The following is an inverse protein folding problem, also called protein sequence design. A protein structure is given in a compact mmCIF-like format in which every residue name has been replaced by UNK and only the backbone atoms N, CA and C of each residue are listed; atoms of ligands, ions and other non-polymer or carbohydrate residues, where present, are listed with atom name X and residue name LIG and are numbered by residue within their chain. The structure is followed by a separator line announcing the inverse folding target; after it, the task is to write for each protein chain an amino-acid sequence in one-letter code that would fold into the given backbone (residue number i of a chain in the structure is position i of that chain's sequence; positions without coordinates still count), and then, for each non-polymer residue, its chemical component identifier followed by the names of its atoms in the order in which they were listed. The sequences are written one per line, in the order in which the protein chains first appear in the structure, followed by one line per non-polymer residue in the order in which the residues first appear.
data_IF_430252791510
#
_entry.id   IF_430252791510
#
_cell.length_a   1.000
_cell.length_b   1.000
_cell.length_c   1.000
_cell.angle_alpha   90.00
_cell.angle_beta   90.00
_cell.angle_gamma   90.00
#
_symmetry.space_group_name_H-M   'P 1'
#
loop_
_entity.id
_entity.type
_entity.pdbx_description
1 polymer ?
#
# COMPACT_ATOMS: atom_id res chain seq x y z
N UNK A 1 -18.44 24.16 -23.31
CA UNK A 1 -19.78 24.47 -22.89
C UNK A 1 -19.72 24.60 -20.87
N UNK A 2 -20.44 25.77 -20.43
CA UNK A 2 -21.05 25.74 -19.23
C UNK A 2 -21.72 25.24 -18.66
N UNK A 3 -21.25 24.22 -17.65
CA UNK A 3 -22.30 23.35 -17.01
C UNK A 3 -23.35 24.13 -16.31
N UNK A 4 -24.46 24.13 -17.00
CA UNK A 4 -25.84 25.16 -16.21
C UNK A 4 -26.66 24.00 -15.25
N UNK A 5 -26.59 24.67 -14.03
CA UNK A 5 -27.04 24.23 -12.96
C UNK A 5 -28.41 24.02 -12.88
N UNK A 6 -28.95 23.15 -12.89
CA UNK A 6 -30.70 22.91 -13.06
C UNK A 6 -31.46 22.25 -11.75
N UNK A 7 -30.80 22.72 -10.49
CA UNK A 7 -31.38 21.79 -9.85
C UNK A 7 -32.75 22.40 -9.56
N UNK A 8 -33.24 24.02 -9.46
CA UNK A 8 -33.82 24.40 -9.54
C UNK A 8 -35.41 24.41 -10.00
N UNK A 9 -35.17 23.94 -11.59
CA UNK A 9 -36.22 23.27 -12.47
C UNK A 9 -36.39 21.97 -12.02
N UNK A 10 -35.62 21.20 -11.64
CA UNK A 10 -35.85 20.12 -11.20
C UNK A 10 -37.09 19.80 -10.16
N UNK A 11 -36.50 20.78 -8.91
CA UNK A 11 -37.43 20.38 -7.73
C UNK A 11 -38.67 21.35 -8.08
N UNK A 12 -38.70 22.42 -9.03
CA UNK A 12 -39.90 22.84 -9.54
C UNK A 12 -41.09 21.80 -9.52
N UNK A 13 -40.28 20.84 -10.99
CA UNK A 13 -41.26 20.27 -11.84
C UNK A 13 -41.46 18.71 -10.98
N UNK A 14 -40.91 18.65 -9.88
CA UNK A 14 -41.20 17.58 -8.96
C UNK A 14 -42.29 17.64 -8.11
N UNK A 15 -42.01 19.29 -7.30
CA UNK A 15 -43.41 19.80 -6.50
C UNK A 15 -44.78 19.91 -7.41
N UNK A 16 -44.50 20.15 -9.01
CA UNK A 16 -45.65 20.25 -9.55
C UNK A 16 -46.48 18.74 -10.00
N UNK A 17 -45.34 17.79 -10.69
CA UNK A 17 -45.79 16.72 -10.08
C UNK A 17 -46.46 16.16 -9.09
N UNK A 18 -46.20 15.91 -8.05
CA UNK A 18 -46.71 15.61 -6.59
C UNK A 18 -47.47 16.17 -6.33
N UNK A 19 -48.00 17.39 -6.61
CA UNK A 19 -49.59 18.04 -6.55
C UNK A 19 -50.22 17.57 -7.83
N UNK A 20 -49.91 17.49 -8.41
CA UNK A 20 -50.83 16.33 -9.89
C UNK A 20 -51.29 15.06 -9.67
N UNK A 21 -50.62 14.60 -8.29
CA UNK A 21 -51.25 12.70 -8.51
C UNK A 21 -51.72 13.17 -7.09
N UNK A 22 -52.97 12.33 -7.32
CA UNK A 22 -54.11 12.51 -6.21
C UNK A 22 -53.19 11.80 -4.95
N UNK A 23 -53.55 12.17 -3.70
CA UNK A 23 -53.07 11.34 -2.09
C UNK A 23 -54.23 10.10 -2.44
N UNK A 24 -52.70 9.00 -2.91
CA UNK A 24 -52.57 7.47 -3.01
C UNK A 24 -52.80 7.37 -1.21
N UNK A 25 -53.73 7.11 -0.94
CA UNK A 25 -54.04 6.98 0.54
C UNK A 25 -52.76 6.59 1.03
N UNK A 26 -52.06 7.15 1.57
CA UNK A 26 -50.71 7.34 2.62
C UNK A 26 -50.85 5.70 3.34
N UNK A 27 -50.32 4.85 2.56
CA UNK A 27 -50.23 3.28 3.36
C UNK A 27 -49.32 3.89 4.22
N UNK A 28 -49.47 4.26 5.73
CA UNK A 28 -48.59 4.50 6.88
C UNK A 28 -47.84 3.00 6.69
N UNK A 29 -46.55 3.68 6.15
CA UNK A 29 -45.15 3.09 6.12
C UNK A 29 -44.98 3.08 7.31
N UNK A 30 -45.33 1.93 8.29
CA UNK A 30 -44.53 2.10 9.71
C UNK A 30 -43.09 2.32 9.46
N UNK A 31 -42.84 3.37 10.69
CA UNK A 31 -41.54 4.04 10.86
C UNK A 31 -40.85 2.85 11.06
N UNK A 32 -40.22 1.60 9.83
CA UNK A 32 -38.98 1.11 10.02
C UNK A 32 -38.09 1.92 11.14
N UNK A 33 -38.23 1.18 12.03
CA UNK A 33 -36.89 1.26 13.10
C UNK A 33 -35.41 1.82 12.13
N UNK A 34 -35.41 3.04 12.51
CA UNK A 34 -33.69 3.43 11.78
C UNK A 34 -32.70 2.24 11.81
N UNK A 35 -32.83 1.32 10.67
CA UNK A 35 -32.25 0.36 10.79
C UNK A 35 -31.41 1.20 9.88
N UNK A 36 -29.64 1.22 10.20
CA UNK A 36 -28.37 1.57 9.89
C UNK A 36 -28.56 0.78 8.78
N UNK A 37 -28.23 1.49 7.09
CA UNK A 37 -28.80 0.80 6.08
C UNK A 37 -27.25 -0.43 6.34
N UNK A 38 -27.53 -1.60 5.96
CA UNK A 38 -26.53 -2.73 6.28
C UNK A 38 -25.51 -2.34 5.38
N UNK A 39 -24.03 -2.26 5.47
CA UNK A 39 -23.37 -1.82 5.15
C UNK A 39 -22.47 -0.61 5.18
N UNK A 40 -22.87 -0.07 6.26
CA UNK A 40 -22.47 0.95 6.70
C UNK A 40 -21.04 1.02 7.36
N UNK A 41 -21.64 -0.08 8.55
CA UNK A 41 -20.33 -0.18 8.88
C UNK A 41 -18.98 -0.99 8.45
N UNK A 42 -19.27 -1.79 7.30
CA UNK A 42 -18.44 -2.37 6.73
C UNK A 42 -17.57 -1.44 5.99
N UNK A 43 -18.35 -0.14 5.04
CA UNK A 43 -17.63 0.62 4.66
C UNK A 43 -16.38 1.74 6.00
N UNK A 44 -17.09 2.03 6.63
CA UNK A 44 -16.39 2.59 7.98
C UNK A 44 -15.65 2.09 8.36
N UNK A 45 -15.40 0.45 8.30
CA UNK A 45 -14.14 -0.01 8.78
C UNK A 45 -13.21 -0.08 7.48
N UNK A 46 -13.65 0.25 6.28
CA UNK A 46 -12.50 -0.02 5.25
C UNK A 46 -12.05 1.33 5.11
N UNK A 47 -12.50 2.24 5.07
CA UNK A 47 -12.22 3.99 5.61
C UNK A 47 -11.42 4.04 6.86
N UNK A 48 -11.44 2.98 7.99
CA UNK A 48 -10.40 3.02 8.94
C UNK A 48 -8.91 2.63 8.43
N UNK A 49 -9.08 1.56 7.53
CA UNK A 49 -8.53 0.63 7.29
C UNK A 49 -7.28 1.49 6.12
N UNK A 50 -8.13 1.88 5.08
CA UNK A 50 -7.51 3.13 4.41
C UNK A 50 -6.80 4.21 5.25
N UNK A 51 -7.39 4.75 6.22
CA UNK A 51 -6.89 6.33 6.78
C UNK A 51 -5.28 5.54 7.21
N UNK A 52 -5.50 4.22 7.73
CA UNK A 52 -4.07 3.82 8.67
C UNK A 52 -3.02 3.72 7.28
N UNK A 53 -3.63 2.81 5.94
CA UNK A 53 -2.75 2.96 5.22
C UNK A 53 -1.72 4.22 4.33
N UNK A 54 -2.82 5.08 4.40
CA UNK A 54 -2.57 6.11 3.67
C UNK A 54 -1.56 6.88 4.86
N UNK A 55 -1.77 6.89 6.28
CA UNK A 55 -1.52 7.79 6.96
C UNK A 55 0.97 6.86 7.29
N UNK A 56 0.42 5.70 6.97
CA UNK A 56 1.73 4.93 6.31
C UNK A 56 2.90 5.19 5.39
N UNK A 57 1.86 5.43 4.43
CA UNK A 57 2.65 5.12 3.16
C UNK A 57 3.28 6.79 3.11
N UNK A 58 2.34 7.61 3.87
CA UNK A 58 2.81 9.12 3.94
C UNK A 58 4.25 9.21 5.10
N UNK A 59 4.05 8.33 6.24
CA UNK A 59 5.29 8.23 6.84
C UNK A 59 6.48 7.62 5.94
N UNK A 60 6.44 6.37 5.71
CA UNK A 60 6.77 5.96 4.49
C UNK A 60 8.42 6.60 3.79
N UNK A 61 7.30 8.23 2.94
CA UNK A 61 7.65 8.38 1.65
C UNK A 61 8.66 10.15 2.69
N UNK A 62 8.25 10.59 3.87
CA UNK A 62 9.16 11.68 4.72
C UNK A 62 10.37 10.47 4.89
N UNK A 63 10.33 10.22 5.40
CA UNK A 63 11.13 9.05 6.36
C UNK A 63 12.13 8.53 5.33
N UNK A 64 12.04 8.27 4.21
CA UNK A 64 12.64 7.73 3.65
C UNK A 64 14.47 8.10 3.02
N UNK A 65 14.33 9.45 2.98
CA UNK A 65 15.54 10.17 3.20
C UNK A 65 16.43 10.20 4.50
N UNK A 66 15.79 10.78 5.59
CA UNK A 66 16.67 10.57 6.87
C UNK A 66 16.46 9.09 6.89
N UNK A 67 16.01 7.86 6.94
CA UNK A 67 16.21 6.19 6.77
C UNK A 67 17.22 5.31 6.23
N UNK A 68 17.29 6.31 5.14
CA UNK A 68 18.08 5.92 4.33
C UNK A 68 20.04 6.34 4.43
N UNK A 69 19.92 7.59 4.92
CA UNK A 69 21.08 8.00 5.98
C UNK A 69 21.47 7.45 6.39
N UNK A 70 22.97 6.45 5.95
CA UNK A 70 23.45 5.65 7.10
C UNK A 70 24.71 6.34 7.62
N UNK A 71 24.58 7.44 7.24
CA UNK A 71 26.15 8.47 7.52
C UNK A 71 26.30 8.98 9.08
N UNK A 72 26.87 8.21 10.23
CA UNK A 72 27.40 8.42 11.34
C UNK A 72 27.62 9.50 11.63
N UNK A 73 27.88 10.56 10.74
CA UNK A 73 28.63 12.18 10.88
C UNK A 73 27.57 12.86 11.96
N UNK A 74 26.86 11.73 13.22
CA UNK A 74 26.46 12.77 14.04
C UNK A 74 26.84 14.03 14.65
N UNK A 75 26.58 15.04 14.11
CA UNK A 75 27.03 16.16 15.30
C UNK A 75 27.03 16.13 16.47
N UNK A 76 28.49 15.46 16.89
CA UNK A 76 28.37 15.71 18.27
C UNK A 76 27.83 16.81 19.38
N UNK A 77 26.84 17.83 18.81
CA UNK A 77 26.08 18.93 19.50
C UNK A 77 24.72 18.42 19.83
N UNK A 78 23.70 17.63 18.62
CA UNK A 78 22.74 17.39 18.71
C UNK A 78 22.39 16.55 19.87
N UNK A 79 22.16 16.67 21.05
CA UNK A 79 21.55 16.10 21.84
C UNK A 79 19.50 16.23 21.85
N UNK A 80 19.43 15.04 21.25
CA UNK A 80 17.74 14.91 20.27
C UNK A 80 17.90 14.03 21.69
N UNK A 81 16.79 13.87 22.64
CA UNK A 81 16.23 12.98 23.71
C UNK A 81 15.29 12.04 22.78
N UNK A 82 15.63 11.09 23.40
CA UNK A 82 14.58 9.55 22.93
C UNK A 82 13.66 10.10 22.46
N UNK A 83 13.38 10.22 20.86
CA UNK A 83 11.70 10.69 20.53
C UNK A 83 10.85 9.25 20.51
N UNK A 84 9.97 9.10 21.34
CA UNK A 84 8.89 8.00 21.67
C UNK A 84 8.32 8.26 19.87
N UNK A 85 8.69 7.19 19.08
CA UNK A 85 8.24 7.44 17.68
C UNK A 85 6.14 6.96 17.66
N UNK A 86 5.59 7.18 18.22
CA UNK A 86 4.14 6.75 17.99
C UNK A 86 3.56 7.02 16.33
N UNK A 87 3.47 6.04 15.79
CA UNK A 87 2.96 5.82 14.34
C UNK A 87 1.23 6.13 14.54
N UNK A 88 0.51 5.75 15.57
CA UNK A 88 -0.80 6.30 15.80
C UNK A 88 -1.67 7.57 15.26
N UNK A 89 -0.73 8.69 15.80
CA UNK A 89 -1.12 10.35 15.71
C UNK A 89 0.05 10.16 14.49
N UNK A 90 -1.45 10.62 13.76
CA UNK A 90 -1.39 10.90 12.11
C UNK A 90 -0.58 12.61 12.31
N UNK A 91 -0.25 13.32 13.52
CA UNK A 91 0.15 14.67 13.74
C UNK A 91 1.44 14.85 14.02
N UNK A 92 2.45 13.59 13.62
CA UNK A 92 3.60 13.81 14.48
C UNK A 92 4.41 14.43 12.94
N UNK A 93 5.22 15.15 13.01
CA UNK A 93 5.85 16.40 12.17
C UNK A 93 6.69 15.34 11.76
N UNK A 94 6.74 14.06 10.83
CA UNK A 94 7.92 13.58 10.21
C UNK A 94 9.01 14.29 9.63
N UNK A 95 8.46 15.13 8.82
CA UNK A 95 8.97 16.16 8.49
C UNK A 95 10.25 17.27 8.92
N UNK A 96 10.23 16.92 10.35
CA UNK A 96 11.76 17.78 10.91
C UNK A 96 12.59 17.07 11.48
N UNK A 97 12.33 15.69 11.06
CA UNK A 97 13.57 14.82 11.38
C UNK A 97 14.64 14.78 10.16
N UNK A 98 15.92 14.76 10.27
CA UNK A 98 17.07 15.16 9.04
C UNK A 98 17.84 14.08 9.78
N UNK A 99 18.02 13.24 10.72
CA UNK A 99 18.79 11.81 11.44
C UNK A 99 17.98 11.09 11.85
N UNK A 100 18.07 9.58 11.84
CA UNK A 100 17.72 8.84 12.75
C UNK A 100 18.60 7.62 13.21
N UNK A 101 18.48 6.92 14.15
CA UNK A 101 19.38 6.85 15.36
C UNK A 101 19.01 5.20 14.62
N UNK A 102 20.17 4.03 14.55
CA UNK A 102 19.58 2.61 13.97
C UNK A 102 18.42 2.21 14.83
N UNK A 103 18.53 2.77 16.14
CA UNK A 103 17.39 2.22 17.17
C UNK A 103 15.93 2.56 16.52
N UNK A 104 16.13 4.31 16.12
CA UNK A 104 14.65 4.76 15.83
C UNK A 104 14.52 3.82 14.28
N UNK A 105 15.25 3.32 13.52
CA UNK A 105 15.11 3.18 12.52
C UNK A 105 14.32 1.25 12.34
N UNK A 106 14.93 1.18 13.44
CA UNK A 106 14.63 -0.47 14.27
C UNK A 106 13.04 -0.02 14.43
N UNK A 107 12.89 0.64 15.00
CA UNK A 107 11.39 1.03 15.60
C UNK A 107 10.32 1.31 14.46
N UNK A 108 10.78 2.04 13.57
CA UNK A 108 10.20 2.51 12.49
C UNK A 108 9.77 1.47 11.57
N UNK A 109 10.89 0.43 11.29
CA UNK A 109 10.51 -0.99 10.59
C UNK A 109 9.52 -1.88 11.46
N UNK A 110 9.65 -2.10 12.57
CA UNK A 110 9.16 -3.30 13.53
C UNK A 110 7.43 -2.24 13.79
N UNK A 111 7.50 -0.58 13.94
CA UNK A 111 5.83 -0.25 13.36
C UNK A 111 5.10 -0.65 12.19
N UNK A 112 5.87 -0.24 11.45
CA UNK A 112 5.43 -0.11 9.59
C UNK A 112 4.55 -1.92 9.74
N UNK A 113 5.83 -2.53 10.28
CA UNK A 113 5.38 -4.19 10.15
C UNK A 113 4.02 -4.35 10.83
N UNK A 114 4.04 -4.36 11.90
CA UNK A 114 2.61 -4.10 12.94
C UNK A 114 1.18 -3.81 12.05
N UNK A 115 1.35 -2.30 11.74
CA UNK A 115 0.32 -1.37 11.01
C UNK A 115 0.21 -2.35 10.08
N UNK A 116 1.24 -2.99 8.95
CA UNK A 116 0.79 -4.10 7.65
C UNK A 116 0.30 -5.25 7.61
N UNK A 117 0.81 -5.81 8.86
CA UNK A 117 -0.07 -7.12 9.44
C UNK A 117 -1.24 -6.79 9.57
N UNK A 118 -1.90 -5.99 11.17
CA UNK A 118 -2.82 -5.69 11.52
C UNK A 118 -3.82 -5.10 10.49
N UNK A 119 -3.43 -4.45 9.25
CA UNK A 119 -4.32 -4.08 7.99
C UNK A 119 -4.79 -5.27 7.55
N UNK A 120 -3.74 -6.43 6.65
CA UNK A 120 -3.91 -7.49 6.29
C UNK A 120 -4.88 -8.36 6.84
N UNK A 121 -4.75 -8.51 8.43
CA UNK A 121 -5.68 -9.32 9.00
C UNK A 121 -6.83 -8.72 8.80
N UNK A 122 -7.26 -7.54 9.35
CA UNK A 122 -8.79 -6.67 9.24
C UNK A 122 -9.18 -6.80 7.86
N UNK A 123 -8.46 -6.92 6.59
CA UNK A 123 -8.80 -7.38 5.06
C UNK A 123 -9.71 -8.47 5.03
N UNK A 124 -8.89 -9.04 5.47
CA UNK A 124 -9.48 -11.09 5.80
C UNK A 124 -10.30 -11.01 6.37
N UNK A 125 -10.10 -10.33 7.37
CA UNK A 125 -11.92 -10.20 8.28
C UNK A 125 -12.90 -9.72 7.52
N UNK A 126 -12.79 -8.68 6.48
CA UNK A 126 -14.01 -8.12 6.27
C UNK A 126 -14.33 -8.88 4.89
N UNK A 127 -13.13 -9.44 4.14
CA UNK A 127 -13.62 -10.76 3.25
C UNK A 127 -14.56 -12.07 3.69
N UNK A 128 -13.99 -12.40 4.82
CA UNK A 128 -14.80 -13.73 5.51
C UNK A 128 -16.39 -13.00 6.02
N UNK A 129 -16.48 -11.62 6.48
CA UNK A 129 -17.55 -11.59 6.61
C UNK A 129 -18.54 -11.16 5.54
N UNK A 130 -17.97 -10.88 4.21
CA UNK A 130 -18.79 -10.58 2.99
C UNK A 130 -19.00 -11.98 2.63
N UNK A 131 -18.03 -13.34 2.49
CA UNK A 131 -18.70 -14.52 2.21
C UNK A 131 -18.89 -15.07 2.91
N UNK A 132 -19.26 -14.83 4.30
CA UNK A 132 -20.29 -15.37 5.30
C UNK A 132 -21.97 -14.59 4.78
N UNK A 133 -21.70 -13.81 4.29
CA UNK A 133 -23.04 -13.13 3.93
C UNK A 133 -23.21 -13.00 2.45
N UNK A 134 -22.86 -13.97 1.74
CA UNK A 134 -22.72 -14.52 0.41
C UNK A 134 -23.37 -16.01 0.70
N UNK A 135 -23.13 -16.77 1.91
CA UNK A 135 -23.40 -18.14 1.71
C UNK A 135 -25.18 -17.98 2.62
N UNK A 136 -25.08 -17.11 3.42
CA UNK A 136 -26.27 -16.69 4.05
C UNK A 136 -27.63 -16.54 3.16
N UNK A 137 -27.13 -15.71 2.07
CA UNK A 137 -28.11 -14.74 0.75
C UNK A 137 -28.45 -16.19 -0.28
N UNK A 138 -27.50 -17.14 -0.43
CA UNK A 138 -27.28 -18.38 -0.87
C UNK A 138 -28.32 -19.11 -0.48
N UNK A 139 -28.10 -19.36 0.75
CA UNK A 139 -28.82 -20.49 1.74
C UNK A 139 -30.26 -20.16 2.00
N UNK A 140 -30.43 -18.60 1.97
CA UNK A 140 -31.88 -18.35 1.91
C UNK A 140 -33.21 -18.15 0.94
N UNK A 141 -32.66 -18.50 -0.34
CA UNK A 141 -33.73 -19.06 -1.39
C UNK A 141 -33.97 -20.47 -1.09
N UNK A 142 -35.61 -20.47 -0.95
CA UNK A 142 -36.37 -21.91 -1.10
C UNK A 142 -35.76 -23.00 -1.93
N UNK A 143 -35.71 -24.35 -1.10
CA UNK A 143 -35.49 -25.49 -1.89
C UNK A 143 -36.06 -25.46 -3.19
N UNK A 144 -37.13 -25.57 -3.18
CA UNK A 144 -38.07 -25.34 -4.57
C UNK A 144 -37.87 -24.26 -5.57
N UNK A 145 -37.12 -22.96 -4.87
CA UNK A 145 -37.14 -22.50 -6.25
C UNK A 145 -35.67 -22.18 -6.61
N UNK A 146 -34.73 -23.36 -6.28
CA UNK A 146 -33.99 -24.40 -6.60
C UNK A 146 -34.39 -24.98 -8.37
N UNK A 147 -35.33 -25.49 -8.40
CA UNK A 147 -35.79 -26.10 -9.61
C UNK A 147 -36.20 -25.43 -10.71
N UNK A 148 -36.67 -24.03 -10.32
CA UNK A 148 -37.14 -22.85 -11.14
C UNK A 148 -35.66 -22.22 -12.04
N UNK A 149 -36.10 -22.13 -13.47
CA UNK A 149 -35.35 -21.49 -14.58
C UNK A 149 -34.82 -20.16 -13.65
N UNK A 150 -33.07 -20.16 -13.98
CA UNK A 150 -32.82 -18.64 -13.24
C UNK A 150 -33.66 -17.12 -13.58
N UNK A 151 -34.12 -17.47 -14.39
CA UNK A 151 -35.22 -16.31 -15.10
C UNK A 151 -36.42 -15.72 -14.36
N UNK A 152 -36.56 -16.81 -13.35
CA UNK A 152 -37.76 -16.82 -12.21
C UNK A 152 -37.06 -16.84 -10.75
N UNK A 153 -35.72 -16.98 -10.74
CA UNK A 153 -35.22 -17.17 -9.47
C UNK A 153 -34.33 -15.63 -8.86
N UNK A 154 -34.55 -15.01 -9.76
CA UNK A 154 -33.42 -13.30 -9.56
C UNK A 154 -35.04 -12.30 -8.57
N UNK A 155 -35.12 -12.43 -6.76
CA UNK A 155 -35.21 -11.49 -5.94
C UNK A 155 -34.86 -10.73 -6.28
N UNK A 156 -35.57 -9.27 -6.11
CA UNK A 156 -34.73 -7.89 -6.23
C UNK A 156 -33.60 -7.85 -5.21
N UNK A 157 -34.15 -8.58 -3.63
CA UNK A 157 -33.18 -8.79 -2.92
C UNK A 157 -32.10 -9.42 -3.26
N UNK A 158 -31.87 -10.55 -3.11
CA UNK A 158 -30.76 -11.10 -4.18
C UNK A 158 -29.92 -10.87 -4.71
N UNK A 159 -29.90 -9.71 -6.26
CA UNK A 159 -29.78 -8.34 -6.71
C UNK A 159 -29.17 -7.33 -5.96
N UNK A 160 -29.07 -6.75 -5.34
CA UNK A 160 -29.14 -5.95 -4.37
C UNK A 160 -28.10 -6.56 -3.70
N UNK A 161 -28.07 -7.60 -3.25
CA UNK A 161 -26.97 -8.73 -2.56
C UNK A 161 -25.42 -9.07 -3.40
N UNK A 162 -25.73 -9.00 -4.56
CA UNK A 162 -25.17 -9.22 -5.52
C UNK A 162 -23.86 -7.90 -5.95
N UNK A 163 -25.03 -7.30 -6.45
CA UNK A 163 -23.99 -5.56 -6.64
C UNK A 163 -23.32 -5.30 -5.22
N UNK A 164 -23.78 -5.31 -3.85
CA UNK A 164 -23.24 -5.13 -3.09
C UNK A 164 -22.14 -6.10 -2.84
N UNK A 165 -22.09 -7.02 -2.75
CA UNK A 165 -20.95 -8.15 -2.69
C UNK A 165 -19.87 -7.59 -3.84
N UNK A 166 -20.09 -7.22 -5.47
CA UNK A 166 -19.32 -7.18 -6.08
C UNK A 166 -18.80 -5.68 -5.54
N UNK A 167 -19.32 -4.68 -4.92
CA UNK A 167 -18.94 -3.46 -4.61
C UNK A 167 -17.76 -3.81 -3.47
N UNK A 168 -18.13 -4.73 -2.10
CA UNK A 168 -17.33 -4.92 -0.77
C UNK A 168 -16.03 -5.61 -1.77
N UNK A 169 -16.30 -6.85 -2.53
CA UNK A 169 -15.09 -6.98 -3.08
C UNK A 169 -14.16 -6.00 -3.70
N UNK A 170 -14.76 -5.13 -4.69
CA UNK A 170 -13.99 -4.17 -5.37
C UNK A 170 -13.32 -3.34 -4.15
N UNK A 171 -13.82 -2.68 -2.95
CA UNK A 171 -13.37 -2.41 -1.94
C UNK A 171 -12.07 -3.16 -1.14
N UNK A 172 -12.42 -4.35 -1.29
CA UNK A 172 -11.44 -5.07 -0.36
C UNK A 172 -10.21 -5.07 -1.70
N UNK A 173 -10.77 -5.27 -2.85
CA UNK A 173 -9.17 -5.33 -3.41
C UNK A 173 -8.42 -4.33 -3.72
N UNK A 174 -8.89 -3.08 -3.77
CA UNK A 174 -8.36 -1.58 -3.30
C UNK A 174 -7.17 -1.49 -2.14
N UNK A 175 -8.40 -1.99 -1.18
CA UNK A 175 -7.69 -1.87 -0.16
C UNK A 175 -6.09 -3.06 -0.01
N UNK A 176 -6.59 -3.62 -0.42
CA UNK A 176 -5.28 -4.90 -0.37
C UNK A 176 -4.34 -4.55 -1.48
N UNK A 177 -4.71 -4.29 -2.68
CA UNK A 177 -3.46 -3.01 -3.93
C UNK A 177 -2.51 -1.76 -3.11
N UNK A 178 -3.35 -1.10 -2.49
CA UNK A 178 -2.64 -0.03 -1.36
C UNK A 178 -1.87 -0.54 -0.41
N UNK A 179 -2.61 -1.39 0.35
CA UNK A 179 -1.44 -2.29 1.15
C UNK A 179 -0.16 -2.63 0.54
N UNK A 180 -0.41 -3.54 -0.41
CA UNK A 180 0.91 -4.26 -1.16
C UNK A 180 1.31 -3.03 -2.08
N UNK A 181 1.23 -1.60 -2.46
CA UNK A 181 1.76 -0.46 -2.54
C UNK A 181 2.75 0.12 -1.34
N UNK A 182 2.24 0.08 -0.63
CA UNK A 182 2.75 0.28 0.66
C UNK A 182 3.87 -0.71 1.19
N UNK A 183 3.36 -1.59 1.11
CA UNK A 183 4.34 -3.35 1.79
C UNK A 183 5.25 -2.97 0.60
N UNK A 184 5.62 -2.60 -0.54
CA UNK A 184 6.80 -2.69 -1.71
C UNK A 184 7.45 -1.70 -1.10
N UNK A 185 7.02 -0.08 -0.83
CA UNK A 185 7.72 0.76 -0.55
C UNK A 185 8.43 0.66 0.76
N UNK A 186 8.09 -0.19 1.81
CA UNK A 186 8.97 -0.54 2.93
C UNK A 186 9.68 -1.45 2.53
N UNK A 187 9.70 -2.34 2.32
CA UNK A 187 10.48 -3.55 1.33
C UNK A 187 12.08 -2.96 0.67
N UNK A 188 11.80 -1.74 -0.15
CA UNK A 188 12.75 -1.43 -1.57
C UNK A 188 13.89 -0.44 0.01
N UNK A 189 12.84 0.36 0.67
CA UNK A 189 14.10 0.99 2.02
C UNK A 189 14.78 -0.14 2.84
N UNK A 190 14.23 -1.24 2.98
CA UNK A 190 14.97 -1.90 3.51
C UNK A 190 15.91 -2.97 2.71
N UNK A 191 15.58 -3.51 1.78
CA UNK A 191 17.02 -4.05 0.59
C UNK A 191 18.06 -2.88 0.56
N UNK A 192 17.61 -1.55 0.61
CA UNK A 192 19.09 -0.44 -0.01
C UNK A 192 19.97 -0.62 1.80
N UNK A 193 18.74 -0.43 2.52
CA UNK A 193 19.65 -0.47 3.90
C UNK A 193 20.69 -1.24 4.29
N UNK A 194 19.80 -2.48 3.82
CA UNK A 194 20.70 -3.64 4.06
C UNK A 194 22.19 -3.75 3.43
N UNK A 195 21.67 -3.23 2.27
CA UNK A 195 22.83 -3.52 0.72
C UNK A 195 23.76 -2.29 1.98
N UNK A 196 23.76 -1.33 2.14
CA UNK A 196 24.80 -0.07 2.63
C UNK A 196 25.21 -0.55 3.65
N UNK A 197 24.50 -1.30 4.38
CA UNK A 197 25.12 -1.76 5.75
C UNK A 197 26.04 -2.89 5.48
N UNK A 198 25.88 -4.03 4.24
CA UNK A 198 26.69 -5.03 4.17
C UNK A 198 27.94 -4.17 2.98
N UNK A 199 27.38 -3.23 2.34
CA UNK A 199 28.70 -2.39 1.94
C UNK A 199 30.02 -2.05 2.45
N UNK A 200 29.30 -1.42 3.86
CA UNK A 200 29.80 -0.85 5.15
C UNK A 200 30.49 -1.83 5.73
N UNK A 201 30.03 -2.83 6.28
CA UNK A 201 31.09 -3.86 6.64
C UNK A 201 32.22 -4.49 6.09
N UNK A 202 31.86 -4.49 3.86
CA UNK A 202 32.80 -5.00 3.36
C UNK A 202 33.96 -3.90 3.42
N UNK A 203 33.71 -2.64 3.19
CA UNK A 203 34.82 -1.70 3.35
C UNK A 203 35.25 -1.33 4.29
N UNK A 204 34.66 -1.63 5.84
CA UNK A 204 35.39 -1.45 7.61
C UNK A 204 36.28 -2.41 7.27
N UNK A 205 35.93 -3.97 6.33
CA UNK A 205 36.73 -5.27 6.67
C UNK A 205 37.82 -4.42 5.61
N UNK A 206 37.85 -3.77 4.44
CA UNK A 206 38.97 -3.81 4.15
C UNK A 206 39.93 -2.47 4.21
N UNK A 207 39.52 -1.76 5.03
CA UNK A 207 40.19 -0.83 5.81
C UNK A 207 40.92 -1.16 6.70
N UNK A 208 40.21 -1.89 7.82
CA UNK A 208 41.10 -2.52 8.83
C UNK A 208 42.48 -3.70 8.21
N UNK A 209 42.08 -4.11 6.91
CA UNK A 209 42.99 -5.16 6.59
C UNK A 209 44.03 -4.52 5.97
N UNK A 210 43.96 -2.74 5.60
CA UNK A 210 45.00 -2.06 5.06
C UNK A 210 45.77 -1.20 5.69
N UNK A 211 45.03 -0.81 7.04
CA UNK A 211 45.86 -0.09 8.52
C UNK A 211 46.55 -1.38 9.03
N UNK A 212 45.80 -2.47 8.83
CA UNK A 212 47.05 -3.60 10.08
C UNK A 212 48.15 -4.15 8.71
N UNK A 213 48.52 -2.64 7.98
CA UNK A 213 49.90 -3.41 7.26
C UNK A 213 50.29 -4.36 6.54
N UNK A 214 49.19 -5.08 6.41
CA UNK A 214 48.72 -6.48 5.42
C UNK A 214 48.79 -6.10 4.50
N UNK A 215 50.13 -5.84 3.59
CA UNK A 215 49.60 -5.66 2.01
C UNK A 215 49.88 -7.14 1.45
N UNK A 216 48.80 -7.42 0.21
CA UNK A 216 48.74 -9.03 -0.19
C UNK A 216 50.69 -9.13 -1.33
N UNK A 217 51.04 -10.00 -1.37
CA UNK A 217 52.42 -9.69 -1.76
C UNK A 217 51.44 -9.29 -3.11
N UNK A 218 52.14 -8.42 -3.68
CA UNK A 218 52.21 -7.86 -5.06
C UNK A 218 52.58 -8.89 -5.64
N UNK A 219 52.22 -9.95 -6.42
CA UNK A 219 52.74 -10.63 -7.68
C UNK A 219 52.52 -10.23 -8.82
N UNK A 220 53.48 -9.13 -9.24
CA UNK A 220 53.37 -8.46 -10.39
C UNK A 220 53.14 -9.86 -11.31
N UNK A 221 52.41 -9.83 -11.88
CA UNK A 221 51.68 -10.48 -13.30
C UNK A 221 51.45 -9.69 -14.35
N UNK A 222 52.27 -9.51 -15.16
CA UNK A 222 52.69 -8.83 -16.09
C UNK A 222 51.64 -9.35 -16.97
N UNK A 223 50.24 -8.51 -17.01
CA UNK A 223 49.54 -8.46 -18.44
C UNK A 223 48.60 -7.05 -18.79
N UNK A 224 49.61 -6.42 -19.75
CA UNK A 224 48.85 -5.78 -21.02
C UNK A 224 47.59 -5.60 -21.27
N UNK A 225 46.94 -4.19 -21.73
CA UNK A 225 45.86 -4.01 -22.34
C UNK A 225 44.36 -4.08 -22.09
N UNK A 226 44.05 -2.61 -22.22
CA UNK A 226 42.91 -1.76 -22.76
C UNK A 226 42.25 -1.42 -21.29
N UNK A 227 42.56 -0.31 -21.24
CA UNK A 227 41.85 1.22 -21.16
C UNK A 227 41.00 1.35 -22.05
N UNK A 228 40.05 1.38 -21.97
CA UNK A 228 38.45 1.88 -23.02
C UNK A 228 37.38 1.10 -21.53
N UNK A 229 36.41 2.44 -21.09
CA UNK A 229 36.53 4.18 -21.82
C UNK A 229 35.68 4.89 -20.64
N UNK A 230 36.08 6.48 -20.81
CA UNK A 230 34.86 7.16 -20.45
C UNK A 230 35.01 8.11 -18.91
N UNK A 231 35.99 9.19 -19.49
CA UNK A 231 35.89 10.62 -18.89
C UNK A 231 35.48 10.99 -17.65
N UNK A 232 35.60 12.13 -16.93
CA UNK A 232 36.27 13.20 -16.91
C UNK A 232 36.93 13.63 -15.78
N UNK A 233 37.85 14.19 -15.84
CA UNK A 233 38.96 15.04 -16.27
C UNK A 233 38.45 16.46 -15.74
N UNK A 234 39.50 17.08 -14.69
CA UNK A 234 40.02 18.59 -14.46
C UNK A 234 39.04 19.15 -13.37
N UNK A 235 39.62 19.66 -12.42
CA UNK A 235 40.26 20.99 -12.06
C UNK A 235 41.67 20.58 -10.78
N UNK A 236 42.30 20.77 -11.08
CA UNK A 236 43.87 21.85 -10.69
C UNK A 236 43.23 23.35 -10.68
N UNK A 237 43.90 23.77 -9.68
CA UNK A 237 44.07 25.46 -9.45
C UNK A 237 43.48 26.24 -7.88
N UNK A 238 44.98 26.39 -7.69
CA UNK A 238 44.72 27.72 -6.65
C UNK A 238 45.19 27.34 -5.32
N UNK A 239 46.10 27.62 -4.46
CA UNK A 239 46.20 29.49 -4.26
C UNK A 239 47.12 29.57 -2.92
N UNK A 240 48.45 30.23 -3.48
CA UNK A 240 48.86 30.79 -2.17
C UNK A 240 49.51 30.70 -0.80
N UNK A 241 50.63 31.09 -0.47
CA UNK A 241 51.78 31.47 -0.38
C UNK A 241 52.59 31.78 0.93
N UNK A 242 54.44 32.32 0.98
CA UNK A 242 54.94 32.01 1.92
C UNK A 242 55.46 31.62 2.72
N UNK A 243 56.77 31.56 3.20
CA UNK A 243 57.99 32.69 3.13
C UNK A 243 59.57 31.92 3.56
N UNK A 244 60.40 32.10 2.80
CA UNK A 244 61.65 32.66 3.88
C UNK A 244 62.50 31.33 4.23
N UNK A 245 63.46 31.20 3.72
CA UNK A 245 65.22 31.87 4.02
C UNK A 245 65.74 31.37 4.91
N UNK A 246 66.73 30.64 4.70
CA UNK A 246 68.22 31.46 5.71
C UNK A 246 68.82 30.17 5.66
N UNK A 247 70.30 30.49 4.52
CA UNK A 247 71.95 29.34 4.92
C UNK A 247 72.10 29.37 6.14
N UNK A 248 72.93 28.85 6.36
CA UNK A 248 74.53 28.44 6.89
C UNK A 248 74.91 26.82 7.07
N UNK A 249 75.87 26.54 6.38
CA UNK A 249 77.31 26.04 6.49
C UNK A 249 77.58 25.12 7.63
N UNK A 250 77.99 24.06 7.30
CA UNK A 250 79.23 23.00 7.98
C UNK A 250 79.48 22.42 9.05
N UNK A 251 79.18 21.06 9.14
CA UNK A 251 80.16 20.46 9.41
C UNK A 251 80.53 18.72 9.34
N UNK A 252 81.12 18.20 8.43
CA UNK A 252 81.94 17.00 9.15
C UNK A 252 80.96 15.26 8.58
N UNK A 253 81.72 14.78 8.06
CA UNK A 253 81.84 13.56 8.10
C UNK A 253 81.53 12.65 9.24
N UNK A 254 80.52 12.13 9.60
CA UNK A 254 81.11 10.90 10.32
C UNK A 254 80.09 10.02 9.48
N UNK A 255 80.52 8.50 8.70
CA UNK A 255 79.94 7.35 8.47
C UNK A 255 79.89 6.46 10.06
N UNK A 256 78.65 6.42 10.31
CA UNK A 256 78.11 4.95 11.22
C UNK A 256 76.79 4.90 10.32
N UNK A 257 76.61 3.72 10.15
CA UNK A 257 76.49 2.52 10.43
C UNK A 257 74.50 2.34 10.21
N UNK A 258 73.99 1.27 9.79
CA UNK A 258 72.62 0.79 9.61
C UNK A 258 71.73 1.17 10.99
N UNK A 259 70.94 2.44 11.02
CA UNK A 259 70.26 2.44 12.27
C UNK A 259 68.86 2.21 11.29
N UNK A 260 68.43 1.36 10.20
CA UNK A 260 66.83 0.87 10.96
C UNK A 260 66.60 1.85 11.63
N UNK A 261 66.11 2.75 12.21
CA UNK A 261 65.21 3.61 12.99
C UNK A 261 63.82 2.54 12.92
N UNK A 262 63.81 1.60 13.55
CA UNK A 262 62.94 0.83 13.95
C UNK A 262 62.30 1.75 15.13
N UNK A 263 61.02 2.45 13.88
CA UNK A 263 59.82 3.26 15.02
C UNK A 263 59.36 2.67 16.13
N UNK A 264 60.29 2.58 17.43
CA UNK A 264 59.73 1.66 18.30
C UNK A 264 58.57 2.34 19.16
N UNK A 265 56.93 2.24 18.67
CA UNK A 265 55.43 2.26 18.99
C UNK A 265 55.83 3.05 21.13
N UNK A 266 56.01 4.07 21.51
CA UNK A 266 55.59 4.14 23.06
C UNK A 266 55.27 3.13 23.12
N UNK A 267 55.59 2.46 24.61
CA UNK A 267 54.62 2.00 25.21
C UNK A 267 52.96 2.28 25.56
N UNK A 268 52.43 3.63 25.61
CA UNK A 268 51.73 4.27 25.45
C UNK A 268 50.70 4.23 23.94
N UNK A 269 51.61 4.20 23.00
CA UNK A 269 50.80 3.91 21.46
C UNK A 269 50.57 2.96 21.14
N UNK A 270 51.15 1.35 21.65
CA UNK A 270 50.69 0.28 21.42
C UNK A 270 49.46 -0.30 22.13
N UNK A 271 49.45 0.39 23.19
CA UNK A 271 48.02 0.28 24.30
C UNK A 271 46.86 1.50 23.10
N UNK A 272 47.78 2.23 22.92
CA UNK A 272 46.15 2.37 22.49
C UNK A 272 45.84 2.07 20.90
N UNK A 273 46.81 1.63 19.94
CA UNK A 273 46.43 0.54 19.11
C UNK A 273 45.71 -0.67 19.51
N UNK A 274 46.01 -1.32 20.97
CA UNK A 274 45.19 -2.52 20.90
C UNK A 274 44.10 -1.81 20.96
N UNK A 275 43.77 -0.85 21.92
CA UNK A 275 42.42 -0.33 22.32
C UNK A 275 41.84 0.09 20.89
N UNK A 276 42.01 0.33 19.94
CA UNK A 276 41.56 1.08 19.18
C UNK A 276 41.18 -0.27 18.35
N UNK A 277 42.34 -1.05 18.21
CA UNK A 277 41.97 -2.74 17.27
C UNK A 277 40.62 -3.83 17.73
N UNK A 278 40.53 -3.81 19.68
CA UNK A 278 39.69 -4.02 19.81
C UNK A 278 39.01 -3.02 20.04
N UNK A 279 38.32 -2.21 19.75
CA UNK A 279 37.15 -1.61 19.24
C UNK A 279 36.58 -1.62 18.11
N UNK A 280 37.34 -1.20 17.03
CA UNK A 280 37.18 -1.69 15.79
C UNK A 280 36.32 -3.44 15.60
N UNK A 281 37.41 -4.35 16.18
CA UNK A 281 36.63 -5.80 16.26
C UNK A 281 35.20 -5.86 16.73
N UNK A 282 35.22 -5.09 18.06
CA UNK A 282 33.30 -4.73 18.50
C UNK A 282 32.63 -3.79 17.61
N UNK A 283 32.87 -2.72 17.42
CA UNK A 283 32.24 -2.57 15.87
C UNK A 283 31.81 -3.53 14.65
N UNK A 284 32.76 -3.91 14.10
CA UNK A 284 32.56 -4.87 13.15
C UNK A 284 31.88 -6.60 13.65
N UNK A 285 31.77 -6.72 14.93
CA UNK A 285 30.80 -7.62 15.35
C UNK A 285 29.41 -7.52 15.68
N UNK A 286 29.11 -6.17 16.13
CA UNK A 286 28.25 -5.27 16.44
C UNK A 286 27.32 -5.05 14.88
N UNK A 287 28.28 -4.23 14.00
CA UNK A 287 27.55 -4.46 12.63
C UNK A 287 27.19 -5.47 12.09
N UNK A 288 27.88 -6.64 11.88
CA UNK A 288 27.45 -8.30 11.42
C UNK A 288 26.10 -8.57 12.15
N UNK A 289 26.39 -8.53 13.40
CA UNK A 289 24.86 -8.69 13.88
C UNK A 289 23.41 -7.94 13.87
N UNK A 290 23.85 -6.64 13.34
CA UNK A 290 22.81 -5.49 12.94
C UNK A 290 22.63 -6.31 11.29
N UNK A 291 23.44 -6.86 10.73
CA UNK A 291 23.15 -6.91 9.03
C UNK A 291 22.22 -8.16 9.55
N UNK A 292 22.44 -9.17 10.17
CA UNK A 292 22.20 -10.69 10.26
C UNK A 292 20.55 -10.56 10.67
N UNK A 293 20.29 -9.24 12.14
CA UNK A 293 18.82 -8.97 12.23
C UNK A 293 18.11 -8.56 11.17
N UNK A 294 18.15 -7.61 10.40
CA UNK A 294 18.47 -7.13 9.28
C UNK A 294 18.19 -7.52 8.12
N UNK A 295 18.75 -8.70 7.69
CA UNK A 295 18.15 -9.92 6.79
C UNK A 295 17.11 -10.81 7.38
N UNK A 296 16.80 -11.21 8.73
CA UNK A 296 15.74 -11.90 9.19
C UNK A 296 14.82 -11.25 8.85
N UNK A 297 14.61 -9.81 9.11
CA UNK A 297 13.57 -8.56 8.77
C UNK A 297 12.93 -8.46 7.56
N UNK A 298 13.73 -8.17 6.78
CA UNK A 298 14.00 -8.32 5.52
C UNK A 298 13.29 -9.36 5.06
N UNK A 299 13.66 -10.95 5.07
CA UNK A 299 12.78 -12.15 4.82
C UNK A 299 11.55 -11.79 5.20
N UNK A 300 11.44 -11.92 6.39
CA UNK A 300 9.87 -11.74 6.97
C UNK A 300 8.62 -10.57 6.00
N UNK A 301 9.51 -9.16 5.65
CA UNK A 301 8.94 -8.75 4.78
C UNK A 301 7.97 -9.23 3.26
N UNK A 302 9.48 -9.65 2.82
CA UNK A 302 9.59 -10.15 1.66
C UNK A 302 8.25 -11.64 1.59
N UNK A 303 8.38 -12.14 2.53
CA UNK A 303 7.54 -13.44 2.83
C UNK A 303 5.39 -12.83 2.81
N UNK A 304 5.69 -11.41 3.86
CA UNK A 304 4.30 -10.84 4.11
C UNK A 304 3.87 -10.34 2.70
N UNK A 305 5.11 -9.67 1.78
CA UNK A 305 4.95 -9.17 0.46
C UNK A 305 4.11 -10.11 -0.84
N UNK A 306 5.28 -11.03 -0.51
CA UNK A 306 4.64 -12.10 -1.73
C UNK A 306 3.20 -12.89 -1.31
N UNK A 307 3.07 -13.05 0.27
CA UNK A 307 1.02 -13.49 0.46
C UNK A 307 0.63 -12.38 -0.07
N UNK A 308 0.72 -11.40 0.40
CA UNK A 308 -0.29 -10.17 -0.21
C UNK A 308 0.05 -9.73 -1.67
N UNK A 309 0.70 -10.25 -2.92
CA UNK A 309 0.72 -10.11 -3.89
C UNK A 309 0.14 -11.54 -4.54
N UNK A 310 0.51 -12.81 -4.31
CA UNK A 310 -0.88 -13.92 -4.43
C UNK A 310 -2.22 -13.68 -4.12
N UNK A 311 -2.23 -13.14 -2.82
CA UNK A 311 -3.69 -12.77 -2.49
C UNK A 311 -4.29 -12.08 -3.52
N UNK A 312 -3.60 -10.73 -3.85
CA UNK A 312 -4.29 -9.38 -4.95
C UNK A 312 -4.48 -9.98 -6.12
N UNK A 313 -3.64 -10.99 -6.46
CA UNK A 313 -3.52 -12.07 -8.27
C UNK A 313 -4.71 -12.48 -7.85
N UNK A 314 -5.19 -13.56 -7.16
CA UNK A 314 -6.69 -14.60 -6.93
C UNK A 314 -7.81 -13.29 -6.78
N UNK A 315 -7.66 -12.34 -6.01
CA UNK A 315 -8.31 -11.66 -5.92
C UNK A 315 -8.94 -10.84 -7.08
N UNK A 316 -7.98 -10.41 -7.60
CA UNK A 316 -8.57 -9.57 -9.20
C UNK A 316 -9.17 -10.46 -9.86
N UNK A 317 -8.89 -11.98 -9.71
CA UNK A 317 -9.65 -12.54 -10.74
C UNK A 317 -11.49 -12.90 -10.66
N UNK A 318 -11.55 -13.10 -8.64
CA UNK A 318 -12.54 -13.46 -8.44
C UNK A 318 -13.25 -12.08 -8.37
N UNK A 319 -12.79 -10.44 -8.04
CA UNK A 319 -13.15 -9.77 -8.38
C UNK A 319 -14.04 -9.26 -10.11
N UNK A 320 -13.21 -9.36 -11.02
CA UNK A 320 -13.64 -9.31 -12.14
C UNK A 320 -14.98 -10.23 -12.43
N UNK A 321 -14.91 -11.59 -12.22
CA UNK A 321 -15.85 -12.50 -12.54
C UNK A 321 -17.31 -11.98 -11.61
N UNK A 322 -16.92 -11.15 -10.32
CA UNK A 322 -18.21 -10.89 -9.72
C UNK A 322 -18.56 -9.55 -10.31
N UNK A 323 -18.00 -8.82 -10.67
CA UNK A 323 -18.26 -7.50 -11.48
C UNK A 323 -19.21 -7.77 -12.99
N UNK A 324 -18.46 -8.97 -13.62
CA UNK A 324 -19.33 -9.09 -14.82
C UNK A 324 -20.79 -9.58 -14.95
N UNK A 325 -20.93 -11.01 -13.70
CA UNK A 325 -22.03 -11.29 -13.04
C UNK A 325 -23.28 -10.13 -12.24
N UNK A 326 -22.49 -9.54 -11.65
CA UNK A 326 -23.28 -8.61 -11.65
C UNK A 326 -24.00 -7.75 -12.42
N UNK A 327 -23.42 -6.95 -13.49
CA UNK A 327 -23.58 -6.68 -14.60
C UNK A 327 -24.83 -7.01 -15.86
N UNK A 328 -24.51 -8.24 -16.00
CA UNK A 328 -25.22 -9.55 -16.41
C UNK A 328 -26.01 -9.26 -15.71
N UNK A 329 -26.24 -9.70 -14.83
CA UNK A 329 -27.79 -9.92 -13.67
C UNK A 329 -28.38 -8.24 -13.23
N UNK A 330 -27.73 -7.44 -13.10
CA UNK A 330 -28.32 -6.17 -13.65
C UNK A 330 -29.03 -5.96 -14.74
N UNK A 331 -28.50 -6.46 -15.98
CA UNK A 331 -29.38 -6.00 -17.26
C UNK A 331 -30.25 -6.77 -17.43
N UNK A 332 -30.12 -8.44 -17.50
CA UNK A 332 -30.92 -9.27 -17.59
C UNK A 332 -32.34 -8.96 -17.20
N UNK A 333 -32.18 -8.39 -15.43
CA UNK A 333 -33.41 -7.96 -14.92
C UNK A 333 -34.17 -6.87 -15.35
N UNK A 334 -33.34 -5.49 -15.78
CA UNK A 334 -33.72 -4.43 -16.57
C UNK A 334 -34.94 -4.43 -17.42
N UNK A 335 -34.27 -5.76 -18.29
CA UNK A 335 -34.98 -6.45 -19.78
C UNK A 335 -36.23 -6.61 -18.70
N UNK A 336 -36.22 -7.69 -17.89
CA UNK A 336 -37.34 -8.60 -16.96
C UNK A 336 -38.37 -7.67 -16.84
N UNK A 337 -37.94 -6.14 -15.83
CA UNK A 337 -38.53 -5.34 -15.78
C UNK A 337 -39.68 -4.66 -16.88
N UNK A 338 -38.85 -4.61 -17.62
CA UNK A 338 -39.55 -3.80 -19.20
C UNK A 338 -40.54 -4.97 -19.10
N UNK A 339 -40.54 -6.20 -19.61
CA UNK A 339 -41.39 -7.05 -19.58
C UNK A 339 -42.41 -7.08 -19.17
N UNK A 340 -42.13 -7.09 -18.01
CA UNK A 340 -43.01 -7.16 -16.77
C UNK A 340 -44.24 -5.94 -17.05
N UNK A 341 -43.86 -4.81 -16.92
CA UNK A 341 -44.73 -3.77 -17.67
C UNK A 341 -45.69 -3.65 -19.06
N UNK A 342 -44.57 -4.15 -20.14
CA UNK A 342 -45.25 -4.33 -21.05
C UNK A 342 -46.75 -5.91 -20.96
N UNK A 343 -46.15 -6.66 -20.25
CA UNK A 343 -46.90 -7.69 -20.10
C UNK A 343 -48.42 -7.05 -19.51
N UNK A 344 -48.21 -6.13 -18.15
CA UNK A 344 -49.23 -5.64 -17.21
C UNK A 344 -49.74 -4.48 -18.03
N UNK A 345 -49.35 -4.24 -18.84
CA UNK A 345 -50.06 -3.06 -20.47
C UNK A 345 -50.80 -4.23 -21.19
N UNK A 346 -50.75 -5.32 -21.56
CA UNK A 346 -51.27 -6.11 -22.73
C UNK A 346 -52.48 -6.76 -21.59
N UNK A 347 -52.10 -7.11 -20.73
CA UNK A 347 -53.00 -7.92 -20.15
C UNK A 347 -54.46 -6.78 -19.39
N UNK A 348 -54.07 -5.76 -19.59
CA UNK A 348 -55.00 -4.29 -19.09
C UNK A 348 -55.61 -4.54 -20.87
N UNK A 349 -54.96 -4.29 -21.99
CA UNK A 349 -55.60 -4.30 -23.24
C UNK A 349 -56.54 -5.19 -23.62
N UNK A 350 -56.07 -6.04 -22.84
CA UNK A 350 -56.62 -7.78 -23.35
C UNK A 350 -58.07 -8.20 -22.87
N UNK A 351 -58.04 -7.27 -21.32
CA UNK A 351 -58.98 -7.52 -20.87
C UNK A 351 -60.27 -5.98 -21.03
N UNK A 352 -59.88 -5.56 -21.78
CA UNK A 352 -60.71 -4.06 -21.98
C UNK A 352 -61.05 -4.72 -23.70
N UNK A 353 -60.55 -5.65 -24.16
CA UNK A 353 -61.41 -6.37 -25.75
C UNK A 353 -62.03 -7.13 -25.34
N UNK A 354 -61.99 -7.99 -24.77
CA UNK A 354 -62.87 -9.05 -24.35
C UNK A 354 -63.97 -8.37 -23.74
N UNK A 355 -64.04 -8.02 -22.80
CA UNK A 355 -65.25 -6.75 -22.67
C UNK A 355 -65.70 -5.91 -23.95
N UNK A 356 -65.20 -5.48 -24.86
CA UNK A 356 -65.88 -4.72 -25.79
C UNK A 356 -66.56 -6.06 -26.57
N UNK A 357 -66.12 -7.14 -26.77
CA UNK A 357 -66.05 -7.94 -27.70
C UNK A 357 -67.44 -8.67 -26.91
N UNK A 358 -67.56 -9.10 -25.80
CA UNK A 358 -68.91 -9.60 -24.69
C UNK A 358 -70.24 -8.02 -24.84
N UNK A 359 -69.69 -7.02 -24.69
CA UNK A 359 -70.60 -5.98 -25.00
C UNK A 359 -71.35 -6.16 -26.45
N UNK A 360 -70.56 -6.41 -27.57
CA UNK A 360 -71.03 -6.11 -28.93
C UNK A 360 -71.39 -7.39 -29.24
N UNK A 361 -71.26 -8.23 -28.30
CA UNK A 361 -72.02 -9.84 -29.27
C UNK A 361 -73.44 -10.17 -28.04
N UNK A 362 -73.36 -9.18 -27.17
CA UNK A 362 -74.53 -9.01 -26.81
C UNK A 362 -75.19 -8.43 -27.15
N UNK A 363 -75.23 -7.15 -27.67
CA UNK A 363 -75.99 -6.19 -28.60
C UNK A 363 -76.37 -6.93 -30.19
N UNK A 364 -75.80 -7.81 -30.56
CA UNK A 364 -75.98 -8.48 -32.10
C UNK A 364 -76.93 -9.90 -31.22
N UNK A 365 -76.80 -10.55 -30.58
CA UNK A 365 -78.02 -11.24 -30.03
C UNK A 365 -79.17 -10.47 -29.90
N UNK A 366 -79.17 -9.60 -29.14
CA UNK A 366 -80.47 -8.85 -29.00
C UNK A 366 -81.11 -8.51 -30.64
N UNK A 367 -79.76 -8.10 -31.61
CA UNK A 367 -81.07 -7.39 -32.51
C UNK A 367 -81.16 -8.73 -33.87
N UNK A 368 -80.44 -9.62 -33.01
CA UNK A 368 -81.08 -11.07 -34.15
C UNK A 368 -81.87 -11.57 -33.39
N UNK A 369 -82.91 -11.15 -31.72
CA UNK A 369 -84.30 -11.87 -31.63
C UNK A 369 -85.15 -11.02 -31.69
N UNK A 370 -84.61 -9.35 -31.95
CA UNK A 370 -86.13 -8.35 -32.03
C UNK A 370 -86.22 -8.69 -33.22
N UNK A 371 -85.46 -9.33 -34.91
CA UNK A 371 -86.11 -9.26 -35.57
C UNK A 371 -86.69 -10.72 -36.41
#
# INVERSE_FOLDING_TARGET
MPFRDRTNDFQQILHDKERALPDAKRRKITKLTENKPPGKEYVGEAYTILNHINTLTRMLSNVRSPYLNVDSRSSPLARQGSRNIDLNQADTPWTSIRHLTNEEREQIDLQARVILTRCSSRIKEMEALEKRRAELVAGNVNPLARFLPARLRQDEATMTSDVIAAHHAGITWYLTRRLTEASQTQKEMQEERVKRQLERTRTLGSSAARDMGTSPPTEEINKSESWLGGSLLAATMGTSSSSQTTNATNSTYVSDEDEDEEIELSASQILQFETENANILRTVQDTLESVQQAESRLMDISALQMELVSHLTRQTELTDQLYEDAIATTSTVEKGNVQLKEAKRRAKDGRLFILVFLMGASLSLLFLHYY
#
